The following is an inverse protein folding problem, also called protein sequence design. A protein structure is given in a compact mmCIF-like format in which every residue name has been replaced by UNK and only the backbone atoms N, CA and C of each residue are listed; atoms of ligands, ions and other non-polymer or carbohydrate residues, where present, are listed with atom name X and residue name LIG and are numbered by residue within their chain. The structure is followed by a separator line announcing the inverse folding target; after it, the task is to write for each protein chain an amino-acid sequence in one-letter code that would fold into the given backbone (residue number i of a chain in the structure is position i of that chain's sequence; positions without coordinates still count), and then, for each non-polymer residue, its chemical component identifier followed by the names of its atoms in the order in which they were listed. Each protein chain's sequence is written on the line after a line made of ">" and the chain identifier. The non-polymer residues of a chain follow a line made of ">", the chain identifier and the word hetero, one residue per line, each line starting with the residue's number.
data_IF_765883180178
#
_entry.id   IF_765883180178
#
_cell.length_a   1.000
_cell.length_b   1.000
_cell.length_c   1.000
_cell.angle_alpha   90.00
_cell.angle_beta   90.00
_cell.angle_gamma   90.00
#
_symmetry.space_group_name_H-M   'P 1'
#
loop_
_entity.id
_entity.type
_entity.pdbx_description
1 polymer ?
#
# COMPACT_ATOMS: atom_id res chain seq x y z
N UNK A 1 0.29 -11.66 24.42
CA UNK A 1 -0.60 -11.38 23.54
C UNK A 1 -0.68 -9.72 24.02
N UNK A 2 0.34 -9.08 22.68
CA UNK A 2 0.40 -7.19 23.22
C UNK A 2 -0.44 -6.77 21.80
N UNK A 3 -0.94 -5.75 22.15
CA UNK A 3 -1.63 -4.87 20.78
C UNK A 3 -0.51 -4.34 20.27
N UNK A 4 -0.46 -4.47 19.29
CA UNK A 4 0.30 -3.38 18.28
C UNK A 4 -0.63 -2.37 17.91
N UNK A 5 -0.25 -1.24 19.08
CA UNK A 5 -0.83 0.07 18.94
C UNK A 5 -0.63 0.66 17.42
N UNK A 6 -1.69 1.38 16.53
CA UNK A 6 -1.51 2.76 16.06
C UNK A 6 -0.52 3.61 16.64
N UNK A 7 0.52 3.79 15.74
CA UNK A 7 1.50 4.36 15.76
C UNK A 7 1.17 5.93 15.02
N UNK A 8 1.12 7.15 15.75
CA UNK A 8 0.59 7.74 14.68
C UNK A 8 1.91 8.38 14.14
N UNK A 9 1.87 8.46 12.76
CA UNK A 9 2.81 9.54 11.62
C UNK A 9 3.14 10.40 11.88
N UNK A 10 4.39 11.19 12.24
CA UNK A 10 4.60 12.03 12.59
C UNK A 10 4.66 13.16 11.08
N UNK A 11 4.12 14.17 11.38
CA UNK A 11 4.25 14.95 9.66
C UNK A 11 5.37 15.83 9.60
N UNK A 12 6.51 15.98 10.73
CA UNK A 12 7.18 16.94 11.01
C UNK A 12 8.98 16.82 9.94
N UNK A 13 8.66 15.17 9.45
CA UNK A 13 10.17 15.34 8.83
C UNK A 13 10.55 15.22 7.46
N UNK A 14 10.66 16.63 6.78
CA UNK A 14 11.45 16.65 5.64
C UNK A 14 12.61 16.15 5.77
N UNK A 15 13.42 14.98 5.16
CA UNK A 15 14.65 14.86 5.00
C UNK A 15 14.73 13.48 4.00
N UNK A 16 15.80 13.71 2.47
CA UNK A 16 16.37 12.64 1.89
C UNK A 16 16.45 11.68 2.50
N UNK A 17 16.40 10.36 2.84
CA UNK A 17 16.44 9.11 3.32
C UNK A 17 15.28 8.16 3.11
N UNK A 18 15.29 6.83 2.31
CA UNK A 18 14.55 5.96 2.24
C UNK A 18 14.13 5.61 3.63
N UNK A 19 12.44 6.16 3.86
CA UNK A 19 12.24 5.73 5.17
C UNK A 19 11.58 3.98 4.71
N UNK A 20 12.51 3.10 5.43
CA UNK A 20 12.39 1.80 5.61
C UNK A 20 11.45 1.94 6.97
N UNK A 21 10.48 1.70 7.38
CA UNK A 21 9.76 1.52 8.29
C UNK A 21 10.23 0.03 9.06
N UNK A 22 9.78 -0.47 9.85
CA UNK A 22 10.00 -1.72 10.67
C UNK A 22 8.97 -2.45 10.30
N UNK A 23 8.25 -1.94 9.62
CA UNK A 23 7.38 -2.65 8.85
C UNK A 23 7.68 -4.58 7.92
N UNK A 24 7.01 -5.55 8.43
CA UNK A 24 7.13 -6.35 7.77
C UNK A 24 6.66 -6.37 6.30
N UNK A 25 7.28 -7.01 5.25
CA UNK A 25 7.02 -6.91 4.23
C UNK A 25 5.71 -7.38 3.27
N UNK A 26 4.49 -6.62 3.00
CA UNK A 26 3.24 -6.75 2.70
C UNK A 26 2.67 -6.39 3.50
N UNK A 27 2.68 -5.31 4.27
CA UNK A 27 1.71 -5.00 5.52
C UNK A 27 1.00 -3.71 5.15
N UNK A 28 -0.11 -3.19 5.28
CA UNK A 28 -1.01 -2.01 5.55
C UNK A 28 -0.53 -0.57 5.54
N UNK A 29 0.50 -0.66 6.04
CA UNK A 29 1.67 0.29 6.58
C UNK A 29 2.65 0.26 5.87
N UNK A 30 3.16 -0.48 5.26
CA UNK A 30 4.25 -0.76 3.87
C UNK A 30 3.14 0.06 2.39
N UNK A 31 2.08 -0.35 2.47
CA UNK A 31 1.34 0.31 1.18
C UNK A 31 1.09 2.17 1.58
N UNK A 32 0.68 1.60 2.88
CA UNK A 32 0.84 3.65 3.08
C UNK A 32 2.06 4.45 2.85
N UNK A 33 3.35 3.67 3.37
CA UNK A 33 4.25 4.39 2.91
C UNK A 33 4.88 4.73 1.64
N UNK A 34 4.46 3.74 0.58
CA UNK A 34 4.77 3.59 -0.60
C UNK A 34 3.72 4.73 -1.37
N UNK A 35 2.48 4.77 -1.00
CA UNK A 35 1.59 6.10 -1.56
C UNK A 35 1.63 7.63 -1.44
N UNK A 36 2.30 7.23 0.06
CA UNK A 36 2.91 8.74 0.64
C UNK A 36 4.29 8.81 -0.03
N UNK A 37 4.83 8.21 -0.06
CA UNK A 37 6.50 8.46 -0.69
C UNK A 37 6.74 8.53 -2.10
N UNK A 38 5.38 8.13 -2.99
CA UNK A 38 5.20 8.44 -4.38
C UNK A 38 4.72 9.67 -4.53
N UNK A 39 3.92 9.86 -3.59
CA UNK A 39 3.22 11.57 -3.91
C UNK A 39 4.12 12.75 -3.28
N UNK A 40 4.88 12.23 -2.76
CA UNK A 40 6.10 13.60 -1.90
C UNK A 40 7.13 13.34 -2.67
N UNK A 41 7.49 12.48 -3.01
CA UNK A 41 8.94 12.37 -4.32
C UNK A 41 8.76 12.52 -5.91
N UNK A 42 7.38 12.88 -6.20
CA UNK A 42 6.81 13.57 -7.84
C UNK A 42 6.18 14.64 -7.34
N UNK A 43 5.93 15.32 -6.47
CA UNK A 43 4.97 16.16 -6.26
C UNK A 43 3.28 15.75 -6.98
N UNK A 44 3.08 15.02 -6.82
CA UNK A 44 1.70 14.64 -7.43
C UNK A 44 0.34 14.59 -6.07
N UNK A 45 -0.87 15.15 -6.85
CA UNK A 45 -1.77 15.22 -6.19
C UNK A 45 -2.39 13.88 -5.58
N UNK A 46 -1.92 12.87 -6.03
CA UNK A 46 -2.39 11.10 -5.67
C UNK A 46 -1.66 10.42 -5.72
N UNK A 47 -0.86 9.14 -4.43
CA UNK A 47 -0.05 8.48 -4.81
C UNK A 47 -0.44 7.18 -4.24
N UNK A 48 0.09 6.30 -5.05
CA UNK A 48 -0.78 4.88 -5.20
C UNK A 48 0.19 3.76 -4.18
N UNK A 49 0.36 3.35 -3.58
CA UNK A 49 1.53 2.28 -3.09
C UNK A 49 0.61 0.28 -2.37
N UNK A 50 1.41 -0.46 -3.64
CA UNK A 50 0.87 -1.75 -3.51
C UNK A 50 2.42 -2.43 -2.68
N UNK A 51 2.10 -3.55 -2.23
CA UNK A 51 2.69 -4.71 -1.46
C UNK A 51 1.74 -5.83 -0.94
N UNK A 52 2.52 -7.30 -1.73
CA UNK A 52 2.51 -8.51 -1.57
C UNK A 52 2.68 -9.53 -1.80
N UNK A 53 2.03 -10.52 -1.76
CA UNK A 53 2.79 -12.22 -1.89
C UNK A 53 2.24 -12.52 -3.15
N UNK A 54 2.56 -12.40 -4.11
CA UNK A 54 1.99 -12.80 -5.46
C UNK A 54 2.42 -14.26 -5.48
N UNK A 55 2.97 -14.98 -4.72
CA UNK A 55 3.47 -16.45 -4.79
C UNK A 55 4.73 -16.64 -6.17
N UNK A 56 4.55 -17.82 -6.61
CA UNK A 56 4.31 -19.00 -6.17
C UNK A 56 3.92 -19.63 -4.50
N UNK A 57 5.01 -19.21 -4.43
CA UNK A 57 5.83 -19.47 -2.64
C UNK A 57 6.51 -17.91 -1.89
N UNK A 58 6.76 -18.05 -0.59
CA UNK A 58 6.41 -16.78 0.00
C UNK A 58 5.15 -16.20 1.42
N UNK A 59 4.13 -17.32 0.81
CA UNK A 59 3.23 -16.86 1.69
C UNK A 59 3.49 -17.29 3.17
N UNK A 60 2.69 -16.92 4.15
CA UNK A 60 2.67 -17.74 5.73
C UNK A 60 1.10 -17.70 5.56
N UNK A 61 0.76 -18.37 7.21
CA UNK A 61 -0.52 -18.51 7.41
C UNK A 61 -1.09 -16.94 7.51
N UNK A 62 -0.07 -16.30 8.46
CA UNK A 62 -0.88 -14.34 8.13
C UNK A 62 -1.03 -13.69 6.77
N UNK A 63 -0.32 -14.30 5.80
CA UNK A 63 0.02 -13.60 4.73
C UNK A 63 -0.14 -14.60 3.54
N UNK A 64 -0.84 -15.06 3.01
CA UNK A 64 -0.97 -16.41 2.55
C UNK A 64 -0.64 -15.64 0.69
N UNK A 65 -0.42 -16.76 0.14
CA UNK A 65 0.25 -15.79 -1.67
C UNK A 65 -1.60 -15.56 -1.94
N UNK A 66 -1.55 -14.44 -2.50
CA UNK A 66 -2.83 -13.50 -3.15
C UNK A 66 -2.87 -12.67 -1.99
N UNK A 67 -2.10 -12.60 -0.61
CA UNK A 67 -2.56 -11.42 0.05
C UNK A 67 -1.90 -10.40 -0.39
N UNK A 68 -2.59 -8.76 -0.81
CA UNK A 68 -1.96 -7.91 -1.62
C UNK A 68 -2.63 -6.77 -1.01
N UNK A 69 -1.66 -5.36 0.03
CA UNK A 69 -2.20 -4.78 0.53
C UNK A 69 -2.18 -2.90 -0.69
N UNK A 70 -2.87 -2.77 -0.83
CA UNK A 70 -2.96 -1.31 -1.40
C UNK A 70 -3.36 0.12 -0.70
N UNK A 71 -2.93 1.13 -1.01
CA UNK A 71 -3.33 2.34 -0.50
C UNK A 71 -2.96 3.62 -1.55
N UNK A 72 -3.68 4.32 -1.62
CA UNK A 72 -4.04 5.66 -1.79
C UNK A 72 -4.17 6.50 -1.03
N UNK A 73 -3.55 7.93 -1.43
CA UNK A 73 -2.95 8.94 -0.39
C UNK A 73 -3.14 10.55 -1.38
N UNK A 74 -3.95 11.08 -1.08
CA UNK A 74 -4.25 12.09 -1.44
C UNK A 74 -3.89 13.91 -1.36
N UNK A 75 -3.54 14.92 -2.06
CA UNK A 75 -2.78 16.08 -1.33
C UNK A 75 -3.87 16.79 0.00
N UNK A 76 -5.41 16.48 -0.52
CA UNK A 76 -6.04 16.82 0.31
C UNK A 76 -6.28 16.24 1.90
N UNK A 77 -5.67 15.00 2.12
CA UNK A 77 -5.57 13.76 2.90
C UNK A 77 -6.40 12.81 3.08
N UNK A 78 -7.31 12.50 1.97
CA UNK A 78 -7.95 11.34 1.80
C UNK A 78 -6.93 10.16 1.84
N UNK A 79 -7.49 9.32 2.36
CA UNK A 79 -6.59 7.78 2.59
C UNK A 79 -7.76 6.79 1.95
N UNK A 80 -7.35 5.83 0.74
CA UNK A 80 -7.77 4.36 0.72
C UNK A 80 -7.17 3.59 1.14
N UNK A 81 -7.68 2.61 1.67
CA UNK A 81 -6.64 1.44 1.99
C UNK A 81 -7.49 -0.06 2.09
N UNK A 82 -7.26 -1.17 1.09
CA UNK A 82 -7.43 -2.28 0.65
C UNK A 82 -6.35 -3.35 0.94
N UNK A 83 -7.05 -4.43 1.52
CA UNK A 83 -5.62 -5.71 2.03
C UNK A 83 -6.60 -7.12 1.28
N UNK A 84 -7.20 -7.30 0.21
CA UNK A 84 -7.76 -8.40 -0.34
C UNK A 84 -6.46 -9.62 -0.46
N UNK A 85 -7.36 -10.82 -0.47
CA UNK A 85 -6.65 -12.24 -1.18
C UNK A 85 -6.91 -11.78 -2.66
N UNK A 86 -6.12 -12.23 -3.08
CA UNK A 86 -6.89 -12.06 -4.80
C UNK A 86 -6.57 -13.63 -5.35
N UNK A 87 -7.29 -14.34 -5.77
CA UNK A 87 -6.85 -15.19 -6.44
C UNK A 87 -6.23 -15.37 -7.54
N UNK A 88 -6.02 -16.87 -7.74
CA UNK A 88 -4.88 -17.01 -9.36
C UNK A 88 -3.61 -17.15 -8.87
N UNK A 89 -2.78 -17.80 -10.11
CA UNK A 89 -1.41 -17.43 -9.98
C UNK A 89 -0.66 -16.45 -9.92
N UNK A 90 0.80 -16.01 -9.82
CA UNK A 90 1.69 -15.14 -9.93
C UNK A 90 1.38 -14.47 -10.49
N UNK A 91 0.85 -14.44 -12.37
CA UNK A 91 0.38 -13.51 -13.20
C UNK A 91 -1.14 -12.77 -12.89
N UNK A 92 -1.75 -13.87 -12.51
CA UNK A 92 -3.23 -13.20 -12.39
C UNK A 92 -3.04 -12.24 -11.11
N UNK A 93 -2.15 -12.78 -10.12
CA UNK A 93 -2.20 -11.50 -9.32
C UNK A 93 -1.78 -10.32 -9.16
N UNK A 94 -0.46 -10.13 -10.00
CA UNK A 94 -0.18 -8.75 -10.42
C UNK A 94 -1.15 -8.31 -11.52
N UNK A 95 -1.72 -8.22 -12.41
CA UNK A 95 -2.71 -8.09 -13.30
C UNK A 95 -4.26 -7.26 -12.46
N UNK A 96 -4.70 -8.57 -11.92
CA UNK A 96 -5.61 -7.92 -10.81
C UNK A 96 -5.48 -6.87 -9.58
N UNK A 97 -4.03 -6.94 -9.20
CA UNK A 97 -3.30 -6.11 -8.40
C UNK A 97 -3.14 -4.34 -9.14
N UNK A 98 -2.27 -4.88 -10.51
CA UNK A 98 -2.65 -3.21 -11.44
C UNK A 98 -4.64 -2.92 -11.17
N UNK A 99 -5.08 -3.98 -12.27
CA UNK A 99 -6.30 -3.00 -12.36
C UNK A 99 -6.92 -2.47 -10.64
N UNK A 100 -6.84 -3.53 -9.46
CA UNK A 100 -7.18 -3.05 -8.27
C UNK A 100 -7.12 -1.38 -8.07
N UNK A 101 -5.84 -1.25 -8.46
CA UNK A 101 -5.09 -0.08 -8.16
C UNK A 101 -5.26 1.30 -9.07
N UNK A 102 -5.52 0.67 -10.35
CA UNK A 102 -6.46 1.76 -10.78
C UNK A 102 -7.61 2.11 -10.94
N UNK A 103 -8.54 1.29 -10.07
CA UNK A 103 -9.76 1.78 -9.78
C UNK A 103 -9.77 2.28 -8.37
N UNK A 104 -8.79 1.92 -7.65
CA UNK A 104 -8.72 3.03 -6.43
C UNK A 104 -8.35 4.35 -6.73
N UNK A 105 -7.40 4.19 -7.93
CA UNK A 105 -6.73 6.07 -8.11
C UNK A 105 -7.58 6.92 -9.13
N UNK A 106 -8.12 6.02 -9.27
CA UNK A 106 -9.80 6.24 -10.64
C UNK A 106 -10.63 6.99 -9.26
N UNK A 107 -10.97 6.39 -8.06
CA UNK A 107 -12.24 6.73 -7.18
C UNK A 107 -11.29 7.94 -6.49
N UNK A 108 -10.23 7.80 -6.11
CA UNK A 108 -9.32 8.99 -5.61
C UNK A 108 -9.31 10.69 -6.15
N UNK A 109 -9.20 10.62 -7.36
CA UNK A 109 -8.99 11.23 -8.68
C UNK A 109 -10.16 12.15 -9.15
N UNK A 110 -11.58 11.24 -8.56
CA UNK A 110 -12.86 12.37 -9.03
C UNK A 110 -13.52 12.60 -8.19
N UNK A 111 -12.63 12.41 -6.49
CA UNK A 111 -13.24 13.91 -5.73
C UNK A 111 -12.14 14.52 -5.27
N UNK A 112 -10.73 14.69 -5.55
CA UNK A 112 -9.44 15.57 -5.65
C UNK A 112 -10.11 16.66 -6.16
#
# INVERSE_FOLDING_TARGET
>A
MVPKGAVALDPGRHGRGARRATHSAGSPEVARVLADGARERFGADVGVGITGVAGPGGGTEAKPVGYVCFCVTTADGRVIARDPRLPGGRTDIRERSTDVGMHLLLRAARGA
#
